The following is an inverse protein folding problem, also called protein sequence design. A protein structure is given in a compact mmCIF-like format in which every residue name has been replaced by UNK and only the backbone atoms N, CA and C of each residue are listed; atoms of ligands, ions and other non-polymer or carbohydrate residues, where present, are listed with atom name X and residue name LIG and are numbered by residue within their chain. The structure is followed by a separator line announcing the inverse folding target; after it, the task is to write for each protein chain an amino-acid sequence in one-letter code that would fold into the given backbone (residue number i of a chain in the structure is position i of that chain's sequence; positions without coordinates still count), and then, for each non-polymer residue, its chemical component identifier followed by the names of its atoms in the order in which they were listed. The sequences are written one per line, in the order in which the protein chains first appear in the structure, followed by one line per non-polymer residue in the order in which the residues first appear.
data_IF_921047565542
#
_entry.id   IF_921047565542
#
_cell.length_a   1.000
_cell.length_b   1.000
_cell.length_c   1.000
_cell.angle_alpha   90.00
_cell.angle_beta   90.00
_cell.angle_gamma   90.00
#
_symmetry.space_group_name_H-M   'P 1'
#
loop_
_entity.id
_entity.type
_entity.pdbx_description
1 polymer ?
#
# COMPACT_ATOMS: atom_id res chain seq x y z
N UNK A 1 1.14 -10.32 -4.86
CA UNK A 1 2.21 -9.48 -4.10
C UNK A 1 1.85 -7.72 -5.29
N UNK A 2 2.47 -7.04 -4.93
CA UNK A 2 2.31 -5.75 -5.52
C UNK A 2 3.78 -5.62 -6.43
N UNK A 3 3.46 -6.52 -7.74
CA UNK A 3 4.56 -6.83 -8.28
C UNK A 3 5.66 -5.41 -8.96
N UNK A 4 5.03 -4.21 -9.21
CA UNK A 4 5.78 -2.87 -8.99
C UNK A 4 6.42 -2.39 -7.88
N UNK A 5 6.33 -2.63 -6.88
CA UNK A 5 7.04 -2.37 -5.93
C UNK A 5 8.59 -2.97 -6.01
N UNK A 6 8.16 -4.54 -6.22
CA UNK A 6 8.81 -5.75 -6.54
C UNK A 6 10.54 -5.58 -7.35
N UNK A 7 9.57 -5.93 -8.76
CA UNK A 7 10.79 -5.24 -9.37
C UNK A 7 11.81 -3.64 -9.31
N UNK A 8 10.70 -2.80 -9.34
CA UNK A 8 11.04 -1.14 -9.26
C UNK A 8 12.41 -0.59 -7.77
N UNK A 9 11.65 -1.19 -6.93
CA UNK A 9 12.32 -1.04 -6.02
C UNK A 9 13.25 -1.68 -5.14
N UNK A 10 13.09 -3.28 -5.60
CA UNK A 10 14.01 -3.93 -4.53
C UNK A 10 14.63 -4.57 -4.97
N UNK A 11 14.42 -5.15 -6.53
CA UNK A 11 15.20 -5.84 -7.34
C UNK A 11 16.15 -5.71 -7.96
N UNK A 12 16.32 -3.95 -7.85
CA UNK A 12 17.28 -3.13 -8.59
C UNK A 12 18.46 -2.28 -7.82
N UNK A 13 18.11 -3.12 -6.14
CA UNK A 13 19.21 -2.40 -4.94
C UNK A 13 20.50 -3.45 -5.46
N UNK A 14 21.53 -3.10 -4.48
CA UNK A 14 22.68 -3.20 -4.36
C UNK A 14 22.03 -4.60 -3.34
N UNK A 15 21.68 -4.56 -2.40
CA UNK A 15 20.64 -5.58 -1.65
C UNK A 15 19.27 -5.88 -1.56
N UNK A 16 19.07 -6.38 -2.53
CA UNK A 16 17.42 -6.82 -2.80
C UNK A 16 16.69 -6.97 -1.05
N UNK A 17 17.22 -8.06 -0.58
CA UNK A 17 17.11 -8.88 0.64
C UNK A 17 16.74 -7.44 1.33
N UNK A 18 17.73 -6.65 1.77
CA UNK A 18 17.42 -5.79 2.49
C UNK A 18 16.59 -4.74 2.59
N UNK A 19 16.58 -4.86 1.13
CA UNK A 19 15.36 -3.28 0.78
C UNK A 19 13.82 -3.81 0.42
N UNK A 20 13.78 -5.60 0.24
CA UNK A 20 12.29 -5.47 0.96
C UNK A 20 12.25 -5.33 2.48
N UNK A 21 13.46 -6.00 3.11
CA UNK A 21 12.87 -5.95 4.69
C UNK A 21 12.68 -4.41 5.30
N UNK A 22 13.57 -3.63 4.68
CA UNK A 22 13.42 -2.37 4.70
C UNK A 22 11.71 -1.85 4.70
N UNK A 23 11.30 -2.04 3.93
CA UNK A 23 9.97 -1.55 2.90
C UNK A 23 8.98 -2.63 3.94
N UNK A 24 9.12 -3.63 4.54
CA UNK A 24 8.06 -4.70 5.08
C UNK A 24 7.92 -3.50 6.41
N UNK A 25 9.16 -2.96 6.92
CA UNK A 25 9.40 -2.43 7.96
C UNK A 25 8.75 -1.29 8.37
N UNK A 26 8.56 -0.22 7.39
CA UNK A 26 8.23 0.88 7.01
C UNK A 26 6.81 1.05 7.65
N UNK A 27 5.50 0.18 7.31
CA UNK A 27 4.35 -0.15 7.77
C UNK A 27 3.75 -0.76 9.18
N UNK A 28 3.25 -0.43 9.67
CA UNK A 28 2.75 -0.77 11.11
C UNK A 28 2.31 -2.82 10.85
N UNK A 29 1.65 -2.45 10.01
CA UNK A 29 1.29 -3.94 9.31
C UNK A 29 2.11 -4.61 9.09
N UNK A 30 3.58 -4.23 9.08
CA UNK A 30 4.76 -5.56 8.81
C UNK A 30 4.28 -6.00 7.62
N UNK A 31 4.02 -5.45 6.71
CA UNK A 31 3.98 -6.65 5.22
C UNK A 31 3.87 -5.36 4.19
N UNK A 32 3.88 -5.72 2.76
CA UNK A 32 3.82 -5.06 1.26
C UNK A 32 2.37 -5.28 1.26
N UNK A 33 1.28 -4.17 0.86
CA UNK A 33 -0.09 -4.40 0.36
C UNK A 33 -0.13 -5.28 -1.08
N UNK A 34 -1.14 -5.90 -1.03
CA UNK A 34 -1.21 -6.47 -2.57
C UNK A 34 -2.20 -5.49 -3.41
N UNK A 35 -2.52 -5.90 -4.53
CA UNK A 35 -2.85 -4.97 -5.58
C UNK A 35 -4.62 -4.60 -4.91
N UNK A 36 -4.99 -6.04 -4.75
CA UNK A 36 -6.20 -6.57 -4.70
C UNK A 36 -6.83 -5.14 -3.32
N UNK A 37 -5.73 -5.66 -2.09
CA UNK A 37 -6.04 -4.27 -1.13
C UNK A 37 -6.59 -3.17 -1.50
N UNK A 38 -5.30 -2.53 -2.52
CA UNK A 38 -5.81 -1.02 -2.63
C UNK A 38 -7.14 -0.97 -4.08
N UNK A 39 -7.42 -1.98 -5.20
CA UNK A 39 -8.24 -1.68 -5.59
C UNK A 39 -10.02 -2.12 -5.27
N UNK A 40 -9.98 -2.75 -3.37
CA UNK A 40 -11.00 -2.58 -2.93
C UNK A 40 -11.66 -1.01 -2.09
N UNK A 41 -10.42 -0.76 -1.67
CA UNK A 41 -10.69 0.77 -1.53
C UNK A 41 -11.24 1.64 -2.61
N UNK A 42 -10.79 1.83 -4.04
CA UNK A 42 -11.15 2.20 -4.75
C UNK A 42 -12.21 2.03 -5.30
N UNK A 43 -12.91 0.53 -5.29
CA UNK A 43 -14.20 0.01 -5.63
C UNK A 43 -15.50 0.35 -4.36
N UNK A 44 -14.98 0.29 -3.39
CA UNK A 44 -15.97 1.11 -2.60
C UNK A 44 -16.38 2.21 -2.95
N UNK A 45 -15.30 3.72 -3.07
CA UNK A 45 -15.52 4.61 -3.63
C UNK A 45 -16.38 4.99 -4.39
N UNK A 46 -16.21 3.73 -5.55
CA UNK A 46 -16.85 4.23 -6.73
C UNK A 46 -18.57 3.33 -6.57
N UNK A 47 -18.50 2.75 -5.52
CA UNK A 47 -19.70 2.19 -5.44
C UNK A 47 -20.98 2.73 -4.90
N UNK A 48 -22.18 2.24 -4.92
CA UNK A 48 -23.58 2.86 -4.36
C UNK A 48 -23.37 3.41 -2.61
N UNK A 49 -22.98 2.69 -2.33
CA UNK A 49 -22.40 2.69 -0.68
C UNK A 49 -21.63 3.95 0.01
N UNK A 50 -20.72 4.67 -1.28
CA UNK A 50 -20.05 5.59 -0.98
C UNK A 50 -20.71 7.36 -1.52
N UNK A 51 -22.12 6.72 -2.02
CA UNK A 51 -22.73 8.12 -2.82
C UNK A 51 -22.77 9.45 -2.33
N UNK A 52 -22.40 9.64 -0.60
CA UNK A 52 -22.45 10.76 0.13
C UNK A 52 -20.88 11.13 0.49
N UNK A 53 -20.08 10.36 0.50
CA UNK A 53 -18.64 10.63 0.34
C UNK A 53 -18.06 11.35 -0.76
N UNK A 54 -17.46 12.40 -0.69
CA UNK A 54 -17.44 13.95 -0.95
C UNK A 54 -16.02 14.41 -0.39
N UNK A 55 -14.94 14.45 -1.27
CA UNK A 55 -14.14 15.71 -0.45
C UNK A 55 -12.77 15.05 0.36
N UNK A 56 -12.54 13.76 0.45
CA UNK A 56 -11.67 12.77 1.28
C UNK A 56 -10.65 12.25 0.53
N UNK A 57 -9.63 12.07 0.97
CA UNK A 57 -8.54 11.30 0.92
C UNK A 57 -8.82 9.78 1.69
N UNK A 58 -9.10 8.64 1.16
CA UNK A 58 -8.74 7.29 1.66
C UNK A 58 -7.72 7.20 2.23
N UNK A 59 -6.50 6.68 3.29
CA UNK A 59 -5.19 6.04 3.05
C UNK A 59 -5.35 4.98 3.57
N UNK A 60 -4.46 3.62 2.24
CA UNK A 60 -4.35 2.46 2.41
C UNK A 60 -3.31 2.08 2.29
N UNK A 61 -2.48 2.33 3.56
CA UNK A 61 -1.14 2.49 3.56
C UNK A 61 -0.27 1.33 4.91
N UNK A 62 -0.93 0.68 5.39
CA UNK A 62 -1.33 -0.24 6.18
C UNK A 62 -0.80 0.67 7.89
N UNK A 63 -1.30 1.82 8.15
CA UNK A 63 -0.97 2.47 8.96
C UNK A 63 0.57 3.39 8.98
N UNK A 64 1.52 3.58 8.45
CA UNK A 64 2.74 4.22 7.57
C UNK A 64 2.00 5.72 7.80
N UNK A 65 1.06 6.24 7.57
CA UNK A 65 0.77 7.49 8.24
C UNK A 65 0.03 8.00 9.63
N UNK A 66 -0.25 7.01 10.00
CA UNK A 66 -0.54 7.47 11.32
C UNK A 66 0.46 7.09 12.68
N UNK A 67 2.01 6.78 12.35
CA UNK A 67 2.79 7.28 13.42
C UNK A 67 4.79 7.16 12.59
N UNK A 68 4.51 8.13 12.22
CA UNK A 68 6.21 8.97 12.16
C UNK A 68 6.77 9.08 13.48
#
# INVERSE_FOLDING_TARGET
DTDMIRRDHIDKKDDPAAAEQRMIDYAPMKRISTPAEISQGVLYLASFDARFVTGVALPIDGGSTAGH
#
